data_IF_765887586147
#
_entry.id   IF_765887586147
#
_cell.length_a   1.000
_cell.length_b   1.000
_cell.length_c   1.000
_cell.angle_alpha   90.00
_cell.angle_beta   90.00
_cell.angle_gamma   90.00
#
_symmetry.space_group_name_H-M   'P 1'
#
loop_
_entity.id
_entity.type
_entity.pdbx_description
1 polymer ?
#
# COMPACT_ATOMS: atom_id res chain seq x y z
N UNK A 1 67.75 8.20 3.72
CA UNK A 1 66.62 6.90 3.74
C UNK A 1 65.28 7.40 3.87
N UNK A 2 64.44 7.12 3.11
CA UNK A 2 62.85 7.60 3.15
C UNK A 2 62.62 6.22 2.92
N UNK A 3 60.91 6.39 3.82
CA UNK A 3 59.96 5.24 3.72
C UNK A 3 58.77 6.29 2.81
N UNK A 4 58.87 5.61 1.66
CA UNK A 4 57.42 6.59 1.11
C UNK A 4 56.33 5.38 2.08
N UNK A 5 54.96 5.85 2.21
CA UNK A 5 54.05 5.30 2.01
C UNK A 5 52.54 5.69 1.69
N UNK A 6 52.74 6.36 0.34
CA UNK A 6 51.80 6.53 -0.33
C UNK A 6 50.24 6.02 -0.03
N UNK A 7 49.63 6.58 0.06
CA UNK A 7 48.13 5.72 0.86
C UNK A 7 46.66 7.11 0.64
N UNK A 8 46.56 7.97 -0.27
CA UNK A 8 45.67 9.00 -0.35
C UNK A 8 44.34 8.18 -1.14
N UNK A 9 43.94 7.79 -0.42
CA UNK A 9 42.38 7.24 -0.99
C UNK A 9 41.86 8.56 -1.79
N UNK A 10 41.80 8.65 -2.88
CA UNK A 10 40.65 9.00 -3.78
C UNK A 10 39.44 9.44 -3.03
N UNK A 11 38.72 10.92 -3.17
CA UNK A 11 37.89 11.13 -3.00
C UNK A 11 36.75 10.84 -4.75
N UNK A 12 35.98 10.07 -3.95
CA UNK A 12 34.89 9.86 -5.43
C UNK A 12 34.39 10.87 -6.00
N UNK A 13 34.92 11.21 -7.39
CA UNK A 13 34.80 11.76 -8.79
C UNK A 13 33.27 11.76 -9.08
N UNK A 14 31.99 12.77 -8.79
CA UNK A 14 31.15 12.02 -9.32
C UNK A 14 31.34 12.78 -10.84
N UNK A 15 31.75 11.91 -12.03
CA UNK A 15 31.57 12.38 -13.06
C UNK A 15 29.87 12.71 -13.88
N UNK A 16 29.79 14.20 -13.87
CA UNK A 16 28.77 14.77 -14.07
C UNK A 16 29.06 14.61 -15.73
N UNK A 17 28.83 13.66 -16.70
CA UNK A 17 28.09 13.58 -18.01
C UNK A 17 28.42 12.01 -18.63
N UNK A 18 27.16 11.50 -18.39
CA UNK A 18 26.61 10.31 -19.87
C UNK A 18 25.19 10.54 -19.60
N UNK A 19 24.38 11.07 -20.60
CA UNK A 19 23.31 11.23 -21.13
C UNK A 19 23.26 10.07 -21.64
N UNK A 20 22.26 9.05 -21.44
CA UNK A 20 21.45 8.05 -22.29
C UNK A 20 19.56 8.31 -22.23
N UNK A 21 19.21 8.74 -23.04
CA UNK A 21 17.73 8.87 -22.79
C UNK A 21 17.08 7.76 -23.07
N UNK A 22 15.86 7.43 -22.76
CA UNK A 22 14.43 7.22 -23.83
C UNK A 22 13.26 6.92 -22.56
N UNK A 23 12.08 6.50 -23.55
CA UNK A 23 11.36 7.55 -22.57
C UNK A 23 9.54 7.67 -21.93
N UNK A 24 9.25 8.36 -21.38
CA UNK A 24 8.36 8.72 -20.45
C UNK A 24 7.20 8.45 -21.39
N UNK A 25 5.76 7.31 -21.40
CA UNK A 25 5.00 7.36 -22.23
C UNK A 25 3.93 7.92 -21.06
N UNK A 26 3.60 9.24 -21.51
CA UNK A 26 2.83 9.96 -21.03
C UNK A 26 1.58 9.72 -21.80
N UNK A 27 0.12 9.52 -21.51
CA UNK A 27 -1.05 9.67 -21.94
C UNK A 27 -1.48 10.75 -21.69
N UNK A 28 -1.40 12.19 -22.09
CA UNK A 28 -2.59 13.31 -22.57
C UNK A 28 -2.78 13.69 -23.55
N UNK A 29 -4.58 12.79 -23.68
CA UNK A 29 -5.21 12.91 -24.96
C UNK A 29 -5.57 14.60 -24.71
N UNK A 30 -5.38 15.21 -25.95
CA UNK A 30 -5.59 16.48 -26.23
C UNK A 30 -6.20 16.71 -27.67
N UNK A 31 -7.44 17.10 -27.73
CA UNK A 31 -7.92 16.70 -28.99
C UNK A 31 -7.32 17.85 -30.39
N UNK A 32 -7.62 17.27 -31.60
CA UNK A 32 -7.24 18.57 -33.05
C UNK A 32 -8.15 17.42 -33.95
N UNK A 33 -8.10 18.41 -34.85
CA UNK A 33 -9.18 19.00 -35.93
C UNK A 33 -9.62 18.22 -37.09
N UNK A 34 -10.75 17.97 -37.23
CA UNK A 34 -11.25 17.51 -38.45
C UNK A 34 -10.19 16.89 -40.20
N UNK A 35 -10.74 16.02 -40.84
CA UNK A 35 -10.31 15.93 -42.20
C UNK A 35 -11.37 15.57 -43.11
N UNK A 36 -11.96 15.84 -43.37
CA UNK A 36 -13.37 15.29 -44.49
C UNK A 36 -12.68 14.04 -44.91
N UNK A 37 -13.23 13.15 -45.29
CA UNK A 37 -13.54 12.34 -45.91
C UNK A 37 -14.19 11.63 -46.88
N UNK A 38 -14.40 12.53 -48.09
CA UNK A 38 -15.11 11.93 -49.06
C UNK A 38 -15.61 10.72 -50.11
N UNK A 39 -16.97 10.20 -49.95
CA UNK A 39 -16.92 8.36 -50.48
C UNK A 39 -17.53 8.80 -51.91
N UNK A 40 -17.33 8.08 -52.88
CA UNK A 40 -17.87 8.57 -54.39
C UNK A 40 -19.00 7.93 -54.33
N UNK A 41 -19.99 9.09 -54.93
CA UNK A 41 -21.29 8.39 -55.73
C UNK A 41 -21.49 7.07 -56.73
N UNK A 42 -21.61 6.39 -56.01
CA UNK A 42 -22.47 5.25 -57.80
C UNK A 42 -23.96 5.18 -57.78
N UNK A 43 -24.09 5.98 -59.12
CA UNK A 43 -25.47 5.61 -59.63
C UNK A 43 -25.60 4.76 -60.46
N UNK A 44 -26.69 3.70 -60.48
CA UNK A 44 -27.22 2.73 -60.80
C UNK A 44 -29.26 3.10 -60.61
N UNK A 45 -29.92 2.03 -61.45
CA UNK A 45 -30.92 3.08 -61.86
C UNK A 45 -32.24 2.42 -61.25
N UNK A 46 -33.23 3.40 -61.57
CA UNK A 46 -34.61 2.37 -60.78
C UNK A 46 -35.27 1.77 -61.79
N UNK A 47 -36.06 0.14 -61.00
CA UNK A 47 -37.71 0.56 -62.14
C UNK A 47 -38.21 0.76 -61.62
N UNK A 48 -39.46 0.80 -62.45
CA UNK A 48 -41.07 2.01 -62.49
C UNK A 48 -41.60 1.15 -61.03
N UNK A 49 -42.68 1.92 -60.94
CA UNK A 49 -44.47 1.78 -60.15
C UNK A 49 -44.71 1.10 -59.92
N UNK A 50 -44.93 0.86 -58.51
CA UNK A 50 -46.26 0.40 -58.06
C UNK A 50 -47.38 0.89 -56.74
N UNK A 51 -47.68 1.98 -56.73
CA UNK A 51 -48.90 2.08 -55.51
C UNK A 51 -49.07 1.25 -54.56
N UNK A 52 -49.26 1.39 -53.44
CA UNK A 52 -49.58 0.62 -52.25
C UNK A 52 -49.11 1.26 -50.69
N UNK A 53 -50.33 2.50 -50.67
CA UNK A 53 -50.40 2.88 -49.36
C UNK A 53 -50.35 1.87 -48.50
N UNK A 54 -49.53 1.27 -47.93
CA UNK A 54 -49.59 0.55 -46.49
C UNK A 54 -49.44 1.47 -45.20
N UNK A 55 -50.53 1.63 -44.73
CA UNK A 55 -50.37 2.43 -43.54
C UNK A 55 -50.15 1.59 -42.50
N UNK A 56 -48.69 1.39 -42.01
CA UNK A 56 -48.19 0.83 -40.64
C UNK A 56 -49.03 1.60 -39.65
N UNK A 57 -49.42 0.27 -38.46
CA UNK A 57 -49.49 1.23 -37.37
C UNK A 57 -48.31 1.49 -36.80
N UNK A 58 -47.91 2.65 -35.83
CA UNK A 58 -46.88 3.34 -34.82
C UNK A 58 -46.30 1.84 -34.20
N UNK A 59 -45.27 1.41 -33.98
CA UNK A 59 -44.36 0.96 -33.30
C UNK A 59 -44.12 1.67 -31.76
N UNK A 60 -44.52 1.51 -30.74
CA UNK A 60 -43.96 2.01 -29.76
C UNK A 60 -42.88 1.04 -29.14
N UNK A 61 -42.04 2.28 -29.24
CA UNK A 61 -40.46 1.26 -29.10
C UNK A 61 -40.20 1.47 -27.10
N UNK A 62 -40.96 0.43 -26.92
CA UNK A 62 -40.56 0.10 -25.15
C UNK A 62 -39.36 0.26 -24.77
N UNK A 63 -39.24 1.31 -23.80
CA UNK A 63 -37.51 1.76 -23.50
C UNK A 63 -37.38 0.32 -23.00
N UNK A 64 -36.46 -0.07 -23.42
CA UNK A 64 -35.57 -1.16 -22.53
C UNK A 64 -35.16 -0.62 -21.01
N UNK A 65 -34.82 -1.15 -19.98
CA UNK A 65 -34.19 -0.85 -19.05
C UNK A 65 -32.89 -0.79 -19.03
N UNK A 66 -31.85 0.52 -19.44
CA UNK A 66 -30.66 0.45 -18.77
C UNK A 66 -29.98 0.47 -17.58
N UNK A 67 -30.06 -1.27 -17.78
CA UNK A 67 -28.82 -1.43 -16.33
C UNK A 67 -27.59 -0.93 -16.03
N UNK A 68 -27.93 0.57 -15.21
CA UNK A 68 -26.63 0.96 -15.15
C UNK A 68 -25.83 0.27 -13.61
N UNK A 69 -24.92 -0.46 -14.10
CA UNK A 69 -24.03 -0.72 -12.54
C UNK A 69 -23.43 0.46 -12.19
N UNK A 70 -23.34 0.89 -11.25
CA UNK A 70 -22.66 1.94 -10.71
C UNK A 70 -21.66 1.06 -9.92
N UNK A 71 -20.37 0.86 -10.03
CA UNK A 71 -19.32 0.16 -9.12
C UNK A 71 -19.82 0.70 -7.37
N UNK A 72 -20.12 -0.01 -6.68
CA UNK A 72 -20.34 0.58 -5.35
C UNK A 72 -18.47 0.28 -5.31
N UNK A 73 -17.97 1.28 -4.64
CA UNK A 73 -17.05 1.69 -4.34
C UNK A 73 -16.42 1.64 -2.58
N UNK A 74 -16.38 0.85 -2.41
CA UNK A 74 -15.77 0.39 -0.78
C UNK A 74 -15.15 1.12 0.27
N UNK A 75 -16.05 1.57 1.14
CA UNK A 75 -15.08 3.61 1.96
C UNK A 75 -13.53 2.65 1.96
N UNK A 76 -12.32 3.41 2.38
CA UNK A 76 -11.16 2.92 2.69
C UNK A 76 -11.41 2.48 4.41
N UNK A 77 -10.38 1.94 4.38
CA UNK A 77 -10.41 1.47 5.82
C UNK A 77 -9.03 2.47 6.09
N UNK A 78 -9.41 2.71 7.82
CA UNK A 78 -9.12 3.43 8.55
C UNK A 78 -7.19 2.73 9.12
N UNK A 79 -6.54 3.50 9.19
CA UNK A 79 -5.12 3.09 10.02
C UNK A 79 -5.16 1.51 10.80
N UNK A 80 -6.25 1.46 11.87
CA UNK A 80 -6.47 0.56 12.69
C UNK A 80 -7.62 -0.22 12.43
N UNK A 81 -8.42 -0.41 11.33
CA UNK A 81 -9.24 -1.08 10.60
C UNK A 81 -8.14 -2.10 9.86
N UNK A 82 -6.96 -1.27 8.79
CA UNK A 82 -5.96 -2.07 8.25
C UNK A 82 -5.35 -2.52 9.40
N UNK A 83 -4.70 -2.29 10.42
CA UNK A 83 -3.91 -2.73 11.59
C UNK A 83 -4.71 -4.07 11.72
N UNK A 84 -5.88 -3.65 12.32
CA UNK A 84 -6.59 -4.96 12.48
C UNK A 84 -7.34 -5.97 11.78
N UNK A 85 -7.44 -5.92 10.76
CA UNK A 85 -7.23 -6.65 9.10
C UNK A 85 -6.13 -8.01 8.98
N UNK A 86 -4.92 -7.01 9.74
CA UNK A 86 -3.87 -8.08 9.56
C UNK A 86 -3.78 -9.17 10.87
N UNK A 87 -4.19 -9.19 11.69
CA UNK A 87 -4.43 -9.77 13.19
C UNK A 87 -5.36 -11.08 12.70
N UNK A 88 -4.87 -12.14 12.36
CA UNK A 88 -5.82 -13.37 12.44
C UNK A 88 -6.16 -14.07 14.02
N UNK A 89 -7.00 -14.42 14.16
CA UNK A 89 -6.96 -15.18 15.76
C UNK A 89 -6.82 -14.64 16.95
N UNK A 90 -6.61 -13.40 17.01
CA UNK A 90 -6.52 -12.04 17.84
C UNK A 90 -7.30 -12.59 19.13
N UNK A 91 -5.99 -12.92 20.21
CA UNK A 91 -6.57 -13.71 21.68
C UNK A 91 -5.97 -12.01 22.38
N UNK A 92 -7.05 -11.70 22.91
CA UNK A 92 -6.77 -10.23 24.08
C UNK A 92 -6.35 -10.83 25.53
N UNK A 93 -5.43 -10.12 26.00
CA UNK A 93 -4.69 -10.54 27.55
C UNK A 93 -5.49 -9.25 28.18
N UNK A 94 -6.43 -9.56 29.35
CA UNK A 94 -6.73 -8.73 30.38
C UNK A 94 -7.00 -9.57 31.52
N UNK A 95 -5.86 -8.79 32.60
CA UNK A 95 -5.17 -7.72 32.02
C UNK A 95 -4.01 -8.19 31.13
N UNK A 96 -2.99 -7.49 31.08
CA UNK A 96 -1.90 -7.61 30.17
C UNK A 96 -0.82 -9.01 30.89
N UNK A 97 -0.16 -9.32 30.03
CA UNK A 97 0.71 -10.49 30.77
C UNK A 97 1.99 -10.35 30.67
N UNK A 98 2.99 -10.59 31.72
CA UNK A 98 4.49 -10.49 31.00
C UNK A 98 5.24 -11.12 30.46
N UNK A 99 5.84 -11.21 29.50
CA UNK A 99 6.70 -11.93 29.30
C UNK A 99 8.50 -11.77 29.20
N UNK A 100 8.99 -12.26 29.05
CA UNK A 100 10.85 -12.36 29.34
C UNK A 100 11.32 -12.77 27.87
N UNK A 101 12.07 -11.68 27.68
CA UNK A 101 12.52 -11.12 25.93
C UNK A 101 14.62 -12.18 27.17
N UNK A 102 14.79 -13.22 26.56
CA UNK A 102 16.16 -13.75 27.11
C UNK A 102 17.36 -13.30 26.34
N UNK A 103 16.88 -13.02 25.53
CA UNK A 103 17.70 -12.42 23.99
C UNK A 103 17.09 -11.06 23.40
N UNK A 104 18.17 -10.11 22.57
CA UNK A 104 17.38 -9.09 21.58
C UNK A 104 16.67 -10.17 20.53
N UNK A 105 15.27 -9.10 20.45
CA UNK A 105 13.95 -9.60 19.63
C UNK A 105 13.70 -8.13 19.36
N UNK A 106 13.13 -8.47 17.78
CA UNK A 106 12.70 -6.87 17.30
C UNK A 106 11.91 -6.86 17.34
N UNK A 107 11.38 -5.59 17.80
CA UNK A 107 10.27 -5.11 18.08
C UNK A 107 9.84 -4.50 16.51
N UNK A 108 8.53 -5.11 15.93
CA UNK A 108 8.09 -4.14 14.60
C UNK A 108 6.75 -3.52 14.87
N UNK A 109 6.44 -2.27 14.18
CA UNK A 109 5.47 -1.69 13.80
C UNK A 109 4.49 -2.10 12.48
N UNK A 110 3.31 -2.42 12.39
CA UNK A 110 2.68 -2.19 11.26
C UNK A 110 2.20 -1.10 10.66
N UNK A 111 2.95 -0.93 9.07
CA UNK A 111 2.39 0.64 9.04
C UNK A 111 1.07 -0.05 8.00
N UNK A 112 -0.05 1.01 8.15
CA UNK A 112 -1.23 1.04 7.56
C UNK A 112 -1.10 1.37 6.45
N UNK A 113 -0.21 2.14 6.25
CA UNK A 113 -0.25 2.79 4.74
C UNK A 113 0.15 2.32 3.53
N UNK A 114 0.95 0.90 3.70
CA UNK A 114 2.49 0.01 2.84
C UNK A 114 1.12 -1.13 3.30
N UNK A 115 1.16 -1.80 4.28
CA UNK A 115 0.82 -3.18 4.52
C UNK A 115 2.08 -3.78 5.05
N UNK A 116 3.17 -2.87 5.37
CA UNK A 116 4.76 -3.46 6.16
C UNK A 116 4.98 -3.25 7.16
N UNK A 117 5.20 -4.64 7.53
CA UNK A 117 6.18 -4.47 9.03
C UNK A 117 7.80 -3.76 8.89
N UNK A 118 7.71 -2.34 9.49
CA UNK A 118 8.91 -2.13 10.19
C UNK A 118 9.50 -2.38 11.19
N UNK A 119 11.11 -2.32 11.36
CA UNK A 119 11.43 -2.83 12.39
C UNK A 119 11.54 -1.03 13.24
N UNK A 120 11.20 -1.27 14.43
CA UNK A 120 11.26 -0.16 15.36
C UNK A 120 12.19 -0.07 16.52
N UNK A 121 12.89 -1.45 16.81
CA UNK A 121 13.87 -1.74 17.56
C UNK A 121 14.22 -2.84 17.77
N UNK A 122 15.05 -2.88 18.68
CA UNK A 122 15.33 -4.40 19.77
C UNK A 122 15.13 -4.19 21.10
N UNK A 123 14.12 -5.35 21.82
CA UNK A 123 13.96 -5.36 22.81
C UNK A 123 14.50 -6.76 23.51
N UNK A 124 14.91 -6.49 25.11
CA UNK A 124 15.51 -7.37 25.53
C UNK A 124 14.96 -7.37 27.38
N UNK A 125 14.72 -8.20 28.05
CA UNK A 125 14.04 -8.26 29.53
C UNK A 125 12.72 -8.23 29.21
N UNK A 126 11.48 -7.72 30.61
CA UNK A 126 10.56 -8.08 30.20
C UNK A 126 10.21 -7.12 29.94
N UNK A 127 8.86 -7.15 29.57
CA UNK A 127 7.79 -6.35 28.71
C UNK A 127 6.02 -6.85 28.75
N UNK A 128 5.43 -5.76 29.03
CA UNK A 128 3.83 -6.26 28.87
C UNK A 128 3.54 -6.81 27.63
N UNK A 129 2.71 -8.00 27.65
CA UNK A 129 2.11 -8.43 26.06
C UNK A 129 0.52 -8.21 26.25
N UNK A 130 -0.02 -7.49 25.48
CA UNK A 130 -1.93 -7.08 25.49
C UNK A 130 -2.47 -8.39 24.83
N UNK A 131 -1.68 -8.68 23.59
CA UNK A 131 -2.09 -9.93 22.79
C UNK A 131 -1.45 -10.90 22.16
N UNK A 132 -2.03 -11.75 21.57
CA UNK A 132 -1.48 -13.16 21.05
C UNK A 132 -2.59 -12.77 19.57
N UNK A 133 -1.53 -12.76 18.37
CA UNK A 133 -2.09 -13.24 16.99
C UNK A 133 -1.54 -13.59 15.84
N UNK A 134 -2.27 -14.43 14.35
CA UNK A 134 -1.14 -14.86 13.37
C UNK A 134 -1.34 -13.48 12.92
N UNK A 135 -0.53 -12.96 11.90
CA UNK A 135 -0.42 -12.31 11.40
C UNK A 135 -0.49 -12.66 9.52
N UNK A 136 -1.28 -12.35 9.02
CA UNK A 136 -1.97 -12.55 7.32
C UNK A 136 -0.99 -12.42 6.46
N UNK A 137 0.06 -11.90 6.73
CA UNK A 137 1.20 -11.62 5.53
C UNK A 137 1.96 -12.17 5.58
N UNK A 138 2.55 -13.11 6.83
CA UNK A 138 3.43 -14.02 6.94
C UNK A 138 3.05 -15.56 7.47
N UNK A 139 2.35 -15.45 8.07
CA UNK A 139 1.63 -16.56 8.94
C UNK A 139 2.26 -16.68 10.47
N UNK A 140 3.18 -15.81 10.67
CA UNK A 140 3.83 -16.24 11.82
C UNK A 140 2.89 -16.05 13.04
N UNK A 141 3.28 -16.52 14.24
CA UNK A 141 2.33 -16.08 15.33
C UNK A 141 3.32 -14.77 15.88
N UNK A 142 2.44 -13.75 16.75
CA UNK A 142 2.94 -12.50 16.74
C UNK A 142 2.76 -11.87 18.26
N UNK A 143 3.09 -11.55 19.23
CA UNK A 143 2.86 -10.91 20.31
C UNK A 143 2.67 -9.09 20.52
N UNK A 144 1.46 -9.11 20.54
CA UNK A 144 1.41 -7.12 20.46
C UNK A 144 1.95 -6.65 21.83
N UNK A 145 2.33 -5.38 21.46
CA UNK A 145 2.98 -5.01 22.35
C UNK A 145 2.75 -3.91 22.86
N UNK A 146 2.16 -2.74 23.95
CA UNK A 146 2.12 -1.72 23.94
C UNK A 146 3.17 -0.79 23.52
N UNK A 147 3.65 0.25 23.18
CA UNK A 147 4.81 0.86 22.95
C UNK A 147 5.00 2.44 22.66
N UNK A 148 5.05 3.50 24.03
CA UNK A 148 4.95 4.63 23.80
C UNK A 148 6.67 5.04 22.87
N UNK A 149 6.57 5.74 22.57
CA UNK A 149 7.13 6.25 21.34
C UNK A 149 8.40 7.16 22.06
N UNK A 150 9.50 6.47 21.57
CA UNK A 150 10.79 6.62 22.20
C UNK A 150 10.77 7.09 23.55
N UNK A 151 9.91 6.42 24.64
CA UNK A 151 9.92 6.74 25.90
C UNK A 151 10.08 5.04 26.42
N UNK A 152 10.00 4.02 25.77
CA UNK A 152 9.61 2.52 26.19
C UNK A 152 11.17 1.60 25.73
N UNK A 153 11.27 0.57 26.52
CA UNK A 153 12.32 -0.26 26.21
C UNK A 153 13.79 -0.06 25.96
N UNK A 154 14.25 1.18 26.17
CA UNK A 154 15.46 1.62 26.11
C UNK A 154 15.96 1.63 24.60
N UNK A 155 14.93 1.82 23.21
CA UNK A 155 15.21 2.18 22.31
C UNK A 155 15.48 3.78 21.66
N UNK A 156 17.16 3.71 21.71
CA UNK A 156 17.41 4.78 21.37
C UNK A 156 16.66 6.12 20.42
N UNK A 157 16.67 5.54 19.60
CA UNK A 157 15.31 6.34 18.73
C UNK A 157 14.92 5.37 17.09
N UNK A 158 14.00 5.49 17.29
CA UNK A 158 12.39 5.32 16.04
C UNK A 158 13.46 5.65 14.99
N UNK A 159 13.83 5.78 13.85
CA UNK A 159 14.20 6.66 12.84
C UNK A 159 12.77 7.92 12.57
N UNK A 160 13.66 9.20 12.44
CA UNK A 160 12.94 9.43 11.57
C UNK A 160 11.41 9.67 11.11
N UNK A 161 12.14 8.93 10.05
CA UNK A 161 11.35 8.46 8.45
C UNK A 161 10.35 7.27 9.08
N UNK A 162 10.71 6.69 10.08
CA UNK A 162 9.47 5.93 10.71
C UNK A 162 8.29 6.62 11.62
N UNK A 163 8.96 7.63 12.46
CA UNK A 163 8.32 8.68 13.50
C UNK A 163 7.26 9.36 12.24
N UNK A 164 7.87 9.90 11.32
CA UNK A 164 6.58 10.96 10.13
C UNK A 164 5.47 9.74 9.79
N UNK A 165 5.90 8.53 9.14
CA UNK A 165 5.00 7.68 9.10
C UNK A 165 3.97 7.32 10.03
N UNK A 166 4.75 7.35 11.78
CA UNK A 166 3.57 7.09 12.54
C UNK A 166 2.45 8.10 12.53
N UNK A 167 3.01 9.38 12.55
CA UNK A 167 2.14 10.78 12.90
C UNK A 167 1.29 10.28 11.51
N UNK A 168 1.76 10.51 10.13
CA UNK A 168 0.84 10.33 9.02
C UNK A 168 0.01 9.32 9.60
N UNK A 169 0.19 8.47 9.95
CA UNK A 169 -0.76 7.37 9.80
C UNK A 169 -1.62 7.55 11.36
N UNK A 170 -1.63 9.04 12.10
CA UNK A 170 -2.12 8.78 13.41
C UNK A 170 -1.66 9.05 14.84
N UNK A 171 -0.33 7.65 14.52
CA UNK A 171 -0.16 7.60 15.65
C UNK A 171 0.94 8.66 16.49
N UNK A 172 1.11 9.36 17.67
CA UNK A 172 1.50 10.63 18.24
C UNK A 172 2.33 10.35 19.48
N UNK A 173 1.55 9.54 20.21
CA UNK A 173 2.13 9.34 21.83
C UNK A 173 2.47 7.57 21.79
N UNK A 174 1.38 6.38 20.78
CA UNK A 174 1.75 5.11 21.70
C UNK A 174 1.07 4.87 20.00
N UNK A 175 1.83 3.28 20.56
CA UNK A 175 1.31 2.76 19.27
C UNK A 175 1.43 1.37 19.25
N UNK A 176 0.50 0.23 18.86
CA UNK A 176 0.76 -1.30 18.84
C UNK A 176 1.45 -1.68 18.20
N UNK A 177 2.86 -2.14 19.09
CA UNK A 177 3.88 -2.57 18.15
C UNK A 177 3.90 -4.49 18.38
N UNK A 178 4.39 -5.16 17.79
CA UNK A 178 4.34 -6.57 17.89
C UNK A 178 6.27 -7.19 17.56
N UNK A 179 6.41 -8.61 18.69
CA UNK A 179 7.05 -9.25 18.19
C UNK A 179 6.79 -10.78 17.76
N UNK A 180 7.80 -11.04 17.01
CA UNK A 180 7.64 -12.09 16.48
C UNK A 180 7.86 -13.75 17.40
N UNK A 181 6.79 -14.29 17.42
CA UNK A 181 6.87 -15.47 18.77
C UNK A 181 8.17 -16.25 18.76
N UNK A 182 8.97 -16.49 19.54
CA UNK A 182 10.35 -17.15 18.77
C UNK A 182 10.69 -18.00 20.16
N UNK A 183 11.54 -18.89 20.38
CA UNK A 183 12.80 -19.68 21.34
C UNK A 183 13.30 -18.11 23.04
N UNK A 184 13.44 -17.32 21.83
CA UNK A 184 13.87 -16.16 22.87
C UNK A 184 13.04 -15.75 23.93
N UNK A 185 11.93 -15.61 23.51
CA UNK A 185 10.35 -14.88 24.37
C UNK A 185 10.25 -16.37 24.98
N UNK A 186 10.09 -15.97 26.65
CA UNK A 186 9.44 -16.81 27.85
C UNK A 186 8.10 -16.06 28.55
N UNK A 187 7.02 -17.40 27.96
CA UNK A 187 5.57 -16.81 28.64
C UNK A 187 5.78 -17.04 30.23
N UNK A 188 5.32 -16.13 30.77
CA UNK A 188 4.49 -15.89 32.02
C UNK A 188 5.02 -17.42 33.00
#
# INVERSE_FOLDING_TARGET
MLPLLTGCGQPLRLDTARATRTPLVTATARPAPGTTATIPAVTRPAPPGVDATATMPPVTATPSPVVQIVPQTARPLTSEERWRAEQLNREVFDPPRLYRATRRVTLFWYDPATGQALEIGTLMGDFPVQARFRLRSGGATALEVPYRINNDFGLTAISDAVRLRMEAAGYTISVEAFLLESDAIQAP
#
